data_IF_864378346483
#
_entry.id   IF_864378346483
#
_cell.length_a   1.000
_cell.length_b   1.000
_cell.length_c   1.000
_cell.angle_alpha   90.00
_cell.angle_beta   90.00
_cell.angle_gamma   90.00
#
_symmetry.space_group_name_H-M   'P 1'
#
loop_
_entity.id
_entity.type
_entity.pdbx_description
1 polymer ?
#
# COMPACT_ATOMS: atom_id res chain seq x y z
N UNK A 1 17.61 -1.22 -45.01
CA UNK A 1 18.31 -2.08 -43.60
C UNK A 1 17.01 -1.45 -42.36
N UNK A 2 15.89 -2.80 -42.92
CA UNK A 2 14.87 -2.38 -41.73
C UNK A 2 15.57 -2.61 -40.47
N UNK A 3 15.45 -1.55 -39.30
CA UNK A 3 15.38 -2.39 -37.81
C UNK A 3 14.65 -3.20 -37.90
N UNK A 4 14.56 -4.74 -37.75
CA UNK A 4 13.26 -5.24 -36.69
C UNK A 4 12.84 -4.60 -35.65
N UNK A 5 12.10 -4.24 -35.41
CA UNK A 5 11.58 -4.21 -33.64
C UNK A 5 10.99 -5.53 -33.49
N UNK A 6 11.82 -6.68 -32.66
CA UNK A 6 11.71 -7.13 -32.32
C UNK A 6 9.95 -6.88 -31.40
N UNK A 7 9.20 -7.50 -32.11
CA UNK A 7 8.04 -7.11 -31.53
C UNK A 7 7.16 -9.03 -30.22
N UNK A 8 8.64 -9.24 -29.69
CA UNK A 8 8.73 -10.43 -28.83
C UNK A 8 8.28 -9.28 -27.01
N UNK A 9 6.74 -8.85 -27.81
CA UNK A 9 6.01 -8.16 -26.13
C UNK A 9 5.43 -8.59 -25.59
N UNK A 10 6.22 -9.60 -25.12
CA UNK A 10 5.69 -10.66 -24.00
C UNK A 10 5.94 -9.90 -22.28
N UNK A 11 4.47 -10.09 -21.58
CA UNK A 11 4.62 -9.53 -20.39
C UNK A 11 5.32 -10.25 -19.98
N UNK A 12 6.13 -9.55 -18.93
CA UNK A 12 7.02 -9.88 -17.85
C UNK A 12 6.50 -10.88 -17.29
N UNK A 13 6.75 -12.29 -16.63
CA UNK A 13 5.98 -12.71 -15.64
C UNK A 13 6.35 -12.18 -14.04
N UNK A 14 5.15 -12.08 -13.50
CA UNK A 14 4.62 -11.23 -12.27
C UNK A 14 5.42 -11.89 -11.28
N UNK A 15 6.57 -11.39 -10.22
CA UNK A 15 7.15 -11.74 -9.51
C UNK A 15 7.01 -10.46 -8.35
N UNK A 16 6.25 -11.21 -7.36
CA UNK A 16 5.69 -10.35 -5.52
C UNK A 16 6.64 -11.26 -4.93
N UNK A 17 7.29 -10.73 -3.87
CA UNK A 17 7.48 -11.49 -2.63
C UNK A 17 6.38 -12.49 -1.87
N UNK A 18 6.95 -13.59 -1.22
CA UNK A 18 5.68 -13.90 -0.44
C UNK A 18 5.64 -13.29 1.11
N UNK A 19 3.86 -13.28 1.13
CA UNK A 19 3.65 -12.89 2.31
C UNK A 19 2.45 -13.91 2.81
N UNK A 20 2.25 -13.32 4.51
CA UNK A 20 1.50 -14.56 4.92
C UNK A 20 0.51 -13.95 4.93
N UNK A 21 -0.74 -15.55 5.33
CA UNK A 21 -2.36 -15.02 5.19
C UNK A 21 -2.63 -13.82 6.32
N UNK A 22 -3.60 -13.17 6.04
CA UNK A 22 -3.79 -12.11 7.23
C UNK A 22 -4.03 -12.52 8.67
N UNK A 23 -4.24 -11.71 9.60
CA UNK A 23 -4.13 -12.08 10.75
C UNK A 23 -4.95 -11.09 11.56
N UNK A 24 -5.62 -11.69 12.50
CA UNK A 24 -6.50 -11.10 13.37
C UNK A 24 -5.42 -10.81 14.96
N UNK A 25 -5.63 -9.36 15.17
CA UNK A 25 -4.85 -8.73 16.16
C UNK A 25 -5.90 -7.35 17.11
N UNK A 26 -5.57 -8.05 18.27
CA UNK A 26 -6.64 -7.27 19.61
C UNK A 26 -5.54 -6.10 20.05
N UNK A 27 -4.27 -6.47 19.91
CA UNK A 27 -3.26 -5.24 20.36
C UNK A 27 -2.85 -4.21 18.98
N UNK A 28 -3.26 -2.87 19.46
CA UNK A 28 -2.73 -2.20 18.09
C UNK A 28 -1.15 -2.05 18.08
N UNK A 29 -0.12 -2.41 18.94
CA UNK A 29 1.12 -2.49 18.95
C UNK A 29 1.29 -3.61 17.65
N UNK A 30 0.87 -4.51 18.45
CA UNK A 30 0.89 -5.82 17.57
C UNK A 30 0.46 -5.64 16.24
N UNK A 31 -0.80 -4.91 15.55
CA UNK A 31 -1.09 -4.83 14.60
C UNK A 31 -0.44 -3.90 13.82
N UNK A 32 0.15 -2.70 14.27
CA UNK A 32 0.94 -2.01 14.04
C UNK A 32 2.28 -2.68 13.51
N UNK A 33 2.89 -3.27 14.61
CA UNK A 33 4.30 -4.05 13.91
C UNK A 33 4.35 -5.23 12.64
N UNK A 34 2.58 -5.74 12.32
CA UNK A 34 2.60 -6.32 11.28
C UNK A 34 2.91 -5.60 9.68
N UNK A 35 1.43 -4.41 10.25
CA UNK A 35 1.89 -3.09 8.70
C UNK A 35 3.34 -3.31 8.62
N UNK A 36 3.92 -2.25 9.39
CA UNK A 36 5.66 -2.47 9.43
C UNK A 36 6.26 -3.50 8.40
N UNK A 37 5.45 -5.11 9.24
CA UNK A 37 6.73 -6.29 8.53
C UNK A 37 6.42 -6.49 6.98
N UNK A 38 5.35 -6.07 6.79
CA UNK A 38 4.55 -6.42 5.68
C UNK A 38 4.98 -5.08 4.34
N UNK A 39 5.18 -3.80 5.00
CA UNK A 39 5.37 -2.70 4.06
C UNK A 39 6.45 -3.07 3.82
N UNK A 40 7.92 -3.58 5.13
CA UNK A 40 9.26 -3.65 4.87
C UNK A 40 9.70 -4.63 4.01
N UNK A 41 9.01 -5.63 3.94
CA UNK A 41 9.20 -6.46 3.16
C UNK A 41 8.70 -6.80 1.68
N UNK A 42 7.64 -5.75 1.12
CA UNK A 42 7.84 -5.32 0.54
C UNK A 42 8.72 -4.73 -0.32
N UNK A 43 8.78 -2.96 0.38
CA UNK A 43 9.57 -1.91 -0.27
C UNK A 43 11.47 -2.71 -0.39
N UNK A 44 11.35 -3.48 0.76
CA UNK A 44 12.95 -4.35 0.92
C UNK A 44 13.02 -5.13 -0.76
N UNK A 45 12.13 -5.89 -1.01
CA UNK A 45 12.08 -6.50 -2.31
C UNK A 45 12.76 -5.44 -3.43
N UNK A 46 11.60 -4.59 -3.23
CA UNK A 46 11.56 -3.93 -4.45
C UNK A 46 12.88 -3.29 -4.61
N UNK A 47 13.64 -2.55 -3.66
CA UNK A 47 14.83 -2.44 -3.68
C UNK A 47 16.23 -3.30 -4.15
N UNK A 48 15.99 -4.29 -3.81
CA UNK A 48 16.97 -5.71 -3.50
C UNK A 48 16.96 -6.00 -5.55
N UNK A 49 15.61 -5.77 -5.87
CA UNK A 49 15.55 -6.11 -7.18
C UNK A 49 15.78 -5.15 -8.41
N UNK A 50 15.80 -3.84 -8.07
CA UNK A 50 16.41 -2.69 -8.51
C UNK A 50 17.82 -3.06 -8.61
N UNK A 51 18.46 -2.97 -7.44
CA UNK A 51 20.27 -3.01 -6.93
C UNK A 51 20.28 -4.42 -7.77
N UNK A 52 20.15 -5.31 -7.90
CA UNK A 52 20.18 -6.51 -8.85
C UNK A 52 19.92 -5.92 -10.15
N UNK A 53 19.28 -5.46 -10.74
CA UNK A 53 19.33 -5.21 -12.05
C UNK A 53 20.24 -3.90 -12.70
N UNK A 54 20.36 -3.13 -11.67
CA UNK A 54 21.73 -1.97 -11.36
C UNK A 54 22.73 -2.51 -11.69
N UNK A 55 22.86 -3.77 -11.33
CA UNK A 55 24.43 -4.16 -10.75
C UNK A 55 24.13 -5.77 -12.64
N UNK A 56 23.29 -5.39 -13.67
CA UNK A 56 23.50 -5.88 -14.58
C UNK A 56 23.05 -6.95 -14.65
N UNK A 57 21.99 -7.80 -13.74
CA UNK A 57 21.16 -8.66 -13.99
C UNK A 57 20.20 -8.70 -15.42
N UNK A 58 20.13 -9.82 -15.98
CA UNK A 58 19.23 -9.58 -16.95
C UNK A 58 17.70 -9.36 -16.36
N UNK A 59 16.94 -9.10 -17.10
CA UNK A 59 15.18 -8.06 -16.90
C UNK A 59 14.44 -9.85 -17.78
N UNK A 60 14.61 -10.43 -17.02
CA UNK A 60 13.02 -11.38 -17.34
C UNK A 60 12.23 -11.58 -16.43
N UNK A 61 11.62 -10.69 -15.47
CA UNK A 61 10.97 -10.53 -14.38
C UNK A 61 10.62 -9.52 -14.44
N UNK A 62 8.74 -8.91 -14.25
CA UNK A 62 8.47 -8.01 -13.82
C UNK A 62 7.88 -7.89 -12.32
N UNK A 63 8.78 -7.03 -11.48
CA UNK A 63 8.44 -6.70 -9.74
C UNK A 63 7.52 -6.26 -9.57
N UNK A 64 6.54 -6.85 -8.34
CA UNK A 64 5.70 -5.89 -7.73
C UNK A 64 5.25 -6.67 -6.46
N UNK A 65 5.34 -5.22 -5.46
CA UNK A 65 5.26 -5.38 -3.72
C UNK A 65 4.10 -5.04 -4.12
N UNK A 66 3.09 -4.81 -2.74
CA UNK A 66 2.21 -4.48 -2.22
C UNK A 66 1.58 -3.79 -0.97
N UNK A 67 0.71 -2.72 -0.87
CA UNK A 67 1.00 -1.95 0.42
C UNK A 67 0.05 -2.79 0.74
N UNK A 68 0.28 -3.07 2.50
CA UNK A 68 -0.22 -3.39 4.18
C UNK A 68 -1.54 -2.59 4.16
N UNK A 69 -2.58 -3.43 4.42
CA UNK A 69 -3.76 -3.01 4.46
C UNK A 69 -4.44 -3.76 5.85
N UNK A 70 -5.51 -2.25 6.70
CA UNK A 70 -5.92 -2.48 7.68
C UNK A 70 -7.47 -2.69 7.53
N UNK A 71 -8.18 -4.08 7.65
CA UNK A 71 -9.66 -4.90 7.72
C UNK A 71 -10.15 -4.39 8.61
N UNK A 72 -11.57 -3.72 8.83
CA UNK A 72 -12.19 -4.07 10.04
C UNK A 72 -13.95 -4.30 9.40
N UNK A 73 -14.18 -5.60 10.67
CA UNK A 73 -15.80 -5.46 10.01
C UNK A 73 -16.24 -5.93 11.66
N UNK A 74 -17.50 -4.82 11.17
CA UNK A 74 -18.28 -5.15 12.37
C UNK A 74 -19.94 -4.99 12.07
N UNK A 75 -20.68 -5.81 12.97
CA UNK A 75 -21.97 -6.37 12.80
C UNK A 75 -22.89 -5.80 13.51
N UNK A 76 -22.52 -4.53 14.36
CA UNK A 76 -23.10 -3.62 15.07
C UNK A 76 -23.33 -2.15 15.36
N UNK A 77 -24.43 -1.50 15.33
CA UNK A 77 -23.82 -0.67 15.44
C UNK A 77 -23.72 -0.04 17.02
N UNK A 78 -22.16 0.12 17.50
CA UNK A 78 -22.06 0.48 18.60
C UNK A 78 -22.32 1.26 19.50
N UNK A 79 -22.01 1.38 20.76
CA UNK A 79 -22.53 2.45 21.72
C UNK A 79 -21.06 3.37 21.83
N UNK A 80 -20.60 4.10 20.69
CA UNK A 80 -19.46 4.30 20.35
C UNK A 80 -19.34 5.66 21.27
N UNK A 81 -18.79 6.45 22.05
CA UNK A 81 -18.84 7.17 22.93
C UNK A 81 -18.21 8.54 21.93
N UNK A 82 -20.20 9.46 22.12
CA UNK A 82 -20.04 10.34 21.10
C UNK A 82 -19.55 11.87 21.07
N UNK A 83 -18.29 11.73 22.16
CA UNK A 83 -17.66 12.76 22.58
C UNK A 83 -16.19 13.19 21.82
N UNK A 84 -15.98 11.68 20.73
CA UNK A 84 -14.43 11.59 19.90
C UNK A 84 -15.43 11.77 18.16
N UNK A 85 -15.07 12.52 17.93
CA UNK A 85 -15.49 12.90 16.62
C UNK A 85 -14.90 11.54 15.64
N UNK A 86 -13.74 10.73 15.99
CA UNK A 86 -12.55 10.05 15.30
C UNK A 86 -13.13 8.61 16.20
N UNK A 87 -12.27 7.33 15.75
CA UNK A 87 -11.35 6.01 16.35
C UNK A 87 -12.77 5.18 16.09
N UNK A 88 -14.13 5.25 14.87
CA UNK A 88 -15.44 4.94 14.90
C UNK A 88 -15.57 4.85 13.57
N UNK A 89 -16.79 3.50 13.33
CA UNK A 89 -17.53 3.19 11.98
C UNK A 89 -18.97 3.66 12.59
N UNK A 90 -19.58 4.15 11.29
CA UNK A 90 -21.22 4.48 11.26
C UNK A 90 -22.00 3.76 11.57
N UNK A 91 -21.36 2.15 11.51
CA UNK A 91 -22.62 1.32 10.83
C UNK A 91 -21.84 -0.18 11.34
N UNK A 92 -22.80 -1.28 11.16
CA UNK A 92 -22.55 -2.49 10.29
C UNK A 92 -21.87 -2.08 9.05
N UNK A 93 -20.70 -2.94 8.52
CA UNK A 93 -19.79 -3.15 7.18
C UNK A 93 -18.47 -3.48 7.44
N UNK A 94 -17.95 -3.96 6.23
CA UNK A 94 -16.57 -4.02 6.16
C UNK A 94 -16.31 -2.57 5.98
N UNK A 95 -14.85 -2.27 6.44
CA UNK A 95 -13.89 -1.41 5.96
C UNK A 95 -12.67 -1.72 6.20
N UNK A 96 -11.83 -0.81 5.10
CA UNK A 96 -10.25 -0.98 4.59
C UNK A 96 -9.79 0.12 4.87
N UNK A 97 -8.30 0.09 4.32
CA UNK A 97 -7.49 1.32 4.14
C UNK A 97 -6.51 0.92 3.82
N UNK A 98 -5.90 1.69 3.36
CA UNK A 98 -4.23 1.02 2.67
C UNK A 98 -3.55 1.71 3.51
N UNK A 99 -2.24 1.27 4.01
CA UNK A 99 -1.32 1.98 4.76
C UNK A 99 0.20 1.69 4.14
N UNK A 100 0.61 3.24 3.94
CA UNK A 100 1.97 3.42 3.69
C UNK A 100 3.34 3.54 5.01
N UNK A 101 4.14 3.88 5.02
CA UNK A 101 5.06 4.77 6.04
C UNK A 101 4.44 4.08 7.35
N UNK A 102 4.75 3.16 7.89
CA UNK A 102 3.81 2.70 9.10
C UNK A 102 4.85 3.07 9.97
N UNK A 103 6.65 3.18 9.86
CA UNK A 103 7.07 4.00 10.38
C UNK A 103 7.02 5.21 11.10
N UNK A 104 6.64 6.17 9.80
CA UNK A 104 6.65 7.68 10.28
C UNK A 104 5.21 7.60 11.39
N UNK A 105 4.09 6.63 10.86
CA UNK A 105 2.73 7.29 11.57
C UNK A 105 2.52 6.38 12.60
N UNK A 106 3.83 5.77 13.29
CA UNK A 106 3.56 4.59 14.25
C UNK A 106 2.88 4.75 15.53
N UNK A 107 2.90 6.18 16.01
CA UNK A 107 1.71 6.80 16.88
C UNK A 107 0.89 7.26 16.47
N UNK A 108 0.63 7.62 15.37
CA UNK A 108 -0.47 7.75 14.88
C UNK A 108 -1.88 6.21 14.56
N UNK A 109 -1.25 5.29 14.36
CA UNK A 109 -1.82 4.58 13.86
C UNK A 109 -1.91 3.94 15.11
N UNK A 110 -0.98 3.57 16.00
CA UNK A 110 -1.57 2.78 17.03
C UNK A 110 -2.75 3.04 17.74
N UNK A 111 -2.86 4.64 17.74
CA UNK A 111 -3.96 5.16 18.77
C UNK A 111 -5.00 4.81 17.96
N UNK A 112 -5.19 5.20 16.76
CA UNK A 112 -6.81 4.94 15.59
C UNK A 112 -6.91 3.58 16.26
N UNK A 113 -6.30 2.21 15.52
CA UNK A 113 -6.46 1.00 15.64
C UNK A 113 -6.94 0.53 16.89
N UNK A 114 -6.17 0.86 18.17
CA UNK A 114 -6.43 0.68 19.18
C UNK A 114 -7.95 1.75 19.97
N UNK A 115 -8.38 3.03 19.15
CA UNK A 115 -9.83 3.73 19.17
C UNK A 115 -10.50 2.72 18.69
N UNK A 116 -10.53 1.88 17.24
CA UNK A 116 -11.17 0.90 16.54
C UNK A 116 -11.35 0.25 17.54
N UNK A 117 -10.65 -0.97 17.99
CA UNK A 117 -10.45 -2.09 18.98
C UNK A 117 -11.40 -2.18 20.34
N UNK A 118 -11.12 -0.68 21.01
CA UNK A 118 -11.79 -0.34 22.48
C UNK A 118 -13.21 0.16 21.94
N UNK A 119 -13.47 0.78 21.15
CA UNK A 119 -14.82 1.11 20.62
C UNK A 119 -15.89 0.00 20.48
N UNK A 120 -15.22 -0.86 19.57
CA UNK A 120 -16.44 -2.06 18.85
C UNK A 120 -16.28 -3.19 19.66
N UNK A 121 -14.99 -3.16 20.29
CA UNK A 121 -14.76 -4.47 21.01
C UNK A 121 -14.20 -5.78 19.98
N UNK A 122 -13.97 -5.54 18.79
CA UNK A 122 -13.64 -6.07 17.65
C UNK A 122 -12.18 -5.80 17.68
N UNK A 123 -11.56 -7.23 16.79
CA UNK A 123 -10.15 -7.20 16.27
C UNK A 123 -9.78 -6.69 15.22
N UNK A 124 -9.18 -5.86 14.53
CA UNK A 124 -8.44 -5.54 12.90
C UNK A 124 -8.00 -6.90 12.22
N UNK A 125 -8.04 -7.17 11.31
CA UNK A 125 -7.35 -8.17 10.33
C UNK A 125 -6.19 -7.27 9.69
N UNK A 126 -5.01 -7.50 9.59
CA UNK A 126 -3.88 -6.98 8.68
C UNK A 126 -3.41 -7.99 7.80
N UNK A 127 -3.07 -7.48 6.53
CA UNK A 127 -2.60 -8.02 5.34
C UNK A 127 -1.92 -7.82 4.27
N UNK A 128 -2.06 -7.67 3.14
CA UNK A 128 -1.55 -7.31 2.06
C UNK A 128 -2.49 -7.12 1.22
N UNK A 129 -2.83 -5.64 0.55
CA UNK A 129 -3.39 -5.71 -0.58
C UNK A 129 -3.38 -5.28 -1.91
N UNK A 130 -4.36 -5.55 -2.92
CA UNK A 130 -4.17 -5.25 -3.73
C UNK A 130 -3.71 -4.48 -4.97
N UNK A 131 -3.40 -2.95 -3.83
CA UNK A 131 -2.39 -1.80 -4.18
C UNK A 131 -1.39 -2.18 -4.19
N UNK A 132 -0.61 -2.08 -5.12
CA UNK A 132 0.76 -1.98 -5.74
C UNK A 132 1.44 -0.84 -5.32
N UNK A 133 3.13 -0.99 -4.79
CA UNK A 133 4.03 -0.08 -4.40
C UNK A 133 4.53 0.18 -5.44
N UNK A 134 4.89 1.79 -6.21
CA UNK A 134 5.42 1.99 -6.68
C UNK A 134 7.28 1.90 -6.17
N UNK A 135 8.00 1.86 -7.42
CA UNK A 135 9.03 1.68 -7.19
C UNK A 135 9.76 2.92 -6.28
N UNK A 136 9.33 4.29 -7.23
CA UNK A 136 10.51 5.69 -6.56
C UNK A 136 9.59 6.03 -4.82
N UNK A 137 8.44 4.49 -4.60
CA UNK A 137 8.11 5.08 -3.01
C UNK A 137 8.66 4.17 -1.93
N UNK A 138 9.48 3.06 -2.50
CA UNK A 138 9.92 2.31 -1.92
C UNK A 138 11.36 2.75 -1.49
N UNK A 139 11.77 3.92 -1.74
CA UNK A 139 13.29 4.49 -1.59
C UNK A 139 13.12 5.32 -0.30
N UNK A 140 13.78 5.30 0.68
CA UNK A 140 14.19 6.49 1.80
C UNK A 140 14.45 7.72 1.67
N UNK A 141 13.92 8.99 1.90
CA UNK A 141 13.66 10.00 1.90
C UNK A 141 15.23 10.57 1.34
N UNK A 142 15.86 10.91 0.46
CA UNK A 142 17.22 11.34 -0.55
C UNK A 142 18.01 10.08 -0.97
N UNK A 143 17.23 8.70 -1.27
CA UNK A 143 17.55 8.27 -2.33
C UNK A 143 16.76 7.99 -4.11
N UNK A 144 17.29 8.19 -4.39
CA UNK A 144 16.19 8.97 -5.80
C UNK A 144 16.82 7.90 -6.73
N UNK A 145 15.45 7.63 -7.87
CA UNK A 145 16.12 6.73 -8.94
C UNK A 145 16.75 7.81 -10.15
N UNK A 146 17.47 8.23 -9.92
CA UNK A 146 18.34 8.97 -10.96
C UNK A 146 18.12 9.06 -12.34
N UNK A 147 17.66 9.55 -13.21
CA UNK A 147 17.14 10.16 -14.54
C UNK A 147 18.55 9.74 -15.32
N UNK A 148 19.58 9.30 -15.07
CA UNK A 148 20.78 8.35 -15.83
C UNK A 148 20.46 7.11 -15.99
N UNK A 149 20.02 6.36 -15.32
CA UNK A 149 19.68 5.10 -15.09
C UNK A 149 19.01 4.78 -16.56
N UNK A 150 18.03 5.67 -17.26
CA UNK A 150 17.69 4.90 -18.66
C UNK A 150 18.25 4.91 -19.91
N UNK A 151 20.13 5.35 -19.51
CA UNK A 151 20.83 5.17 -20.64
C UNK A 151 21.94 3.62 -19.98
N UNK A 152 21.22 3.38 -18.88
CA UNK A 152 21.98 1.96 -18.42
C UNK A 152 20.90 0.30 -19.07
N UNK A 153 19.96 0.57 -19.68
CA UNK A 153 18.91 -0.21 -19.40
C UNK A 153 17.95 -0.40 -20.55
N UNK A 154 17.75 -1.29 -21.24
CA UNK A 154 17.33 -1.65 -22.74
C UNK A 154 16.08 -1.55 -22.42
N UNK A 155 15.22 -1.57 -21.86
CA UNK A 155 14.09 -1.31 -21.24
C UNK A 155 13.00 -0.09 -20.57
N UNK A 156 12.43 0.22 -20.71
CA UNK A 156 11.76 1.45 -19.69
C UNK A 156 11.27 0.77 -18.31
N UNK A 157 11.54 1.21 -17.78
CA UNK A 157 11.70 1.16 -15.81
C UNK A 157 10.41 0.64 -15.51
N UNK A 158 9.04 1.27 -16.22
CA UNK A 158 8.15 1.24 -15.64
C UNK A 158 7.03 -0.43 -16.29
N UNK A 159 8.20 -0.92 -17.04
CA UNK A 159 7.76 -2.15 -17.61
C UNK A 159 8.37 -3.76 -16.80
N UNK A 160 9.48 -2.87 -15.85
CA UNK A 160 9.56 -4.04 -14.86
C UNK A 160 9.30 -3.91 -13.32
N UNK A 161 8.88 -2.45 -13.16
CA UNK A 161 8.33 -2.18 -11.99
C UNK A 161 7.62 -0.97 -11.99
N UNK A 162 6.42 -1.02 -10.72
CA UNK A 162 5.19 -0.12 -11.03
C UNK A 162 5.54 1.35 -10.43
N UNK A 163 4.89 1.70 -11.30
CA UNK A 163 5.12 3.35 -10.98
C UNK A 163 4.07 4.06 -10.98
N UNK A 164 3.82 5.55 -10.17
CA UNK A 164 2.92 5.99 -9.88
C UNK A 164 1.49 6.30 -10.81
N UNK A 165 0.33 5.97 -10.31
CA UNK A 165 -0.49 6.58 -11.04
C UNK A 165 -1.45 7.94 -10.66
N UNK A 166 -1.30 8.75 -11.11
CA UNK A 166 -2.24 10.05 -10.44
C UNK A 166 -3.59 9.69 -10.77
N UNK A 167 -4.19 9.04 -11.38
CA UNK A 167 -5.48 8.43 -11.73
C UNK A 167 -5.90 7.56 -10.20
N UNK A 168 -5.01 7.26 -9.43
CA UNK A 168 -5.30 6.69 -8.32
C UNK A 168 -4.91 7.89 -6.93
N UNK A 169 -4.51 8.67 -7.20
CA UNK A 169 -4.13 9.53 -6.22
C UNK A 169 -4.97 10.59 -6.47
N UNK A 170 -6.10 9.89 -5.59
CA UNK A 170 -7.34 10.75 -5.63
C UNK A 170 -7.73 11.42 -3.96
N UNK A 171 -8.53 12.42 -4.00
CA UNK A 171 -9.14 12.95 -2.81
C UNK A 171 -10.53 12.52 -2.40
N UNK A 172 -11.23 11.52 -3.16
CA UNK A 172 -12.59 11.49 -3.15
C UNK A 172 -12.81 11.22 -1.85
N UNK A 173 -12.59 10.49 -1.19
CA UNK A 173 -12.57 10.12 0.31
C UNK A 173 -12.94 11.42 1.20
N UNK A 174 -11.74 12.32 1.45
CA UNK A 174 -11.52 13.12 2.02
C UNK A 174 -12.95 14.09 1.12
N UNK A 175 -13.12 14.45 -0.10
CA UNK A 175 -14.11 14.72 -0.38
C UNK A 175 -15.65 14.86 -0.10
N UNK A 176 -15.53 13.46 0.60
CA UNK A 176 -16.96 12.70 0.47
C UNK A 176 -17.81 12.41 -0.85
N UNK A 177 -16.78 12.36 -1.72
CA UNK A 177 -17.17 11.26 -3.24
C UNK A 177 -16.93 10.02 -3.42
N UNK A 178 -16.77 9.33 -2.44
CA UNK A 178 -16.89 7.68 -2.26
C UNK A 178 -18.30 7.27 -2.34
N UNK A 179 -18.26 6.83 -3.42
CA UNK A 179 -19.95 5.95 -3.75
C UNK A 179 -20.17 4.67 -2.61
N UNK A 180 -20.94 4.83 -1.67
CA UNK A 180 -21.34 3.75 -0.59
C UNK A 180 -21.87 2.51 -2.16
N UNK A 181 -21.08 1.88 -2.19
CA UNK A 181 -21.71 0.88 -3.13
C UNK A 181 -22.10 -0.28 -1.75
N UNK A 182 -22.83 -1.45 -2.05
CA UNK A 182 -23.48 -2.46 -1.09
C UNK A 182 -22.73 -3.23 -1.44
N UNK A 183 -22.02 -3.76 -0.41
CA UNK A 183 -20.93 -5.39 -0.55
C UNK A 183 -19.76 -5.04 -1.20
N UNK A 184 -19.53 -3.31 -1.26
CA UNK A 184 -17.57 -2.77 -1.27
C UNK A 184 -17.53 -2.50 -0.23
N UNK A 185 -16.09 -2.99 0.55
CA UNK A 185 -16.05 -2.58 1.98
C UNK A 185 -15.68 -0.73 1.54
N UNK A 186 -16.21 0.05 2.64
CA UNK A 186 -15.85 1.08 3.39
C UNK A 186 -14.82 1.59 3.20
N UNK A 187 -14.44 3.07 3.35
CA UNK A 187 -13.31 3.68 3.36
C UNK A 187 -12.56 3.97 4.82
N UNK A 188 -11.66 2.89 5.44
CA UNK A 188 -11.60 3.56 6.93
C UNK A 188 -10.50 5.06 7.92
N UNK A 189 -9.94 5.38 6.51
CA UNK A 189 -9.10 6.66 6.57
C UNK A 189 -9.65 7.68 5.44
N UNK A 190 -9.24 8.73 5.83
CA UNK A 190 -9.63 9.65 4.17
C UNK A 190 -8.66 10.05 3.19
N UNK A 191 -7.25 9.12 2.89
CA UNK A 191 -6.34 9.13 1.92
C UNK A 191 -5.70 7.65 2.54
N UNK A 192 -5.79 6.92 0.97
CA UNK A 192 -5.26 5.22 0.48
C UNK A 192 -3.57 5.96 0.35
N UNK A 193 -2.98 4.62 0.26
CA UNK A 193 -1.18 4.79 0.69
C UNK A 193 -0.77 5.21 -1.05
N UNK A 194 -0.98 5.50 -1.78
CA UNK A 194 -0.24 5.69 -2.64
C UNK A 194 -0.86 7.65 -2.97
N UNK A 195 -2.04 7.97 -2.32
CA UNK A 195 -2.27 9.36 -2.27
C UNK A 195 -1.42 9.75 -1.14
N UNK A 196 -1.57 9.39 0.33
CA UNK A 196 0.06 9.74 1.24
C UNK A 196 1.55 9.84 0.55
N UNK A 197 1.84 8.80 -0.02
CA UNK A 197 3.22 8.80 -0.33
C UNK A 197 3.15 9.50 -1.46
N UNK A 198 2.48 10.49 -2.58
CA UNK A 198 2.23 11.21 -3.28
C UNK A 198 2.81 12.67 -2.34
N UNK A 199 1.87 12.68 -1.30
CA UNK A 199 1.56 13.54 -0.58
C UNK A 199 3.39 13.82 0.23
N UNK A 200 4.15 13.25 0.74
CA UNK A 200 5.08 13.42 0.95
C UNK A 200 6.42 13.08 0.22
N UNK A 201 6.01 12.66 -1.02
CA UNK A 201 6.94 13.63 -1.77
C UNK A 201 7.00 15.04 -2.82
N UNK A 202 5.84 15.59 -2.38
CA UNK A 202 6.17 17.07 -2.28
C UNK A 202 6.70 18.06 -1.80
#
# INVERSE_FOLDING_TARGET
MRREFDLSTADLPVITPEYDSPRLFSDAKEAVAELRRIYDTGTGFLRQRFDAMMAGAPITERYRAFYPEVRFTTASYANVDSRLAYGHVTGPGEYFTTITRPDLFVNYLTRQIGLLIANHNVPVSIGVSQTPIPLHFAFAEGQHVEGSIQERISRPLRDVFDAPDLSQTDDRIANGEYDETPGVPQPLAPFTAPRVDYSLHR
#
